data_IF_078414331709
#
_entry.id   IF_078414331709
#
_cell.length_a   1.000
_cell.length_b   1.000
_cell.length_c   1.000
_cell.angle_alpha   90.00
_cell.angle_beta   90.00
_cell.angle_gamma   90.00
#
_symmetry.space_group_name_H-M   'P 1'
#
loop_
_entity.id
_entity.type
_entity.pdbx_description
1 polymer ?
#
# COMPACT_ATOMS: atom_id res chain seq x y z
N UNK A 1 7.50 -3.64 26.24
CA UNK A 1 8.19 -4.30 24.77
C UNK A 1 7.32 -4.02 24.20
N UNK A 2 6.45 -4.68 24.28
CA UNK A 2 5.05 -4.97 23.31
C UNK A 2 4.77 -3.29 23.19
N UNK A 3 4.31 -2.28 24.15
CA UNK A 3 3.94 -0.79 23.79
C UNK A 3 4.93 -0.26 22.52
N UNK A 4 5.96 -0.47 22.25
CA UNK A 4 7.48 0.08 21.63
C UNK A 4 6.66 -0.44 20.05
N UNK A 5 6.99 -1.78 20.23
CA UNK A 5 6.14 -2.29 19.02
C UNK A 5 4.61 -2.30 18.32
N UNK A 6 4.32 -2.17 18.72
CA UNK A 6 2.63 -1.93 18.72
C UNK A 6 2.63 -0.12 18.15
N UNK A 7 3.03 0.54 19.03
CA UNK A 7 3.70 2.08 17.83
C UNK A 7 4.06 2.25 17.21
N UNK A 8 5.18 1.27 16.67
CA UNK A 8 5.99 1.35 15.46
C UNK A 8 5.41 0.73 14.14
N UNK A 9 4.72 -0.63 14.69
CA UNK A 9 3.57 -1.15 13.85
C UNK A 9 2.59 -0.03 13.19
N UNK A 10 2.00 0.69 14.41
CA UNK A 10 0.89 1.73 13.76
C UNK A 10 1.78 2.72 13.07
N UNK A 11 3.04 3.35 13.24
CA UNK A 11 3.16 4.67 12.36
C UNK A 11 3.79 3.67 11.14
N UNK A 12 4.00 2.42 10.71
CA UNK A 12 4.57 1.64 9.73
C UNK A 12 3.08 1.97 9.26
N UNK A 13 2.01 1.30 9.62
CA UNK A 13 0.56 1.46 8.98
C UNK A 13 0.28 2.64 8.29
N UNK A 14 0.90 3.46 9.39
CA UNK A 14 0.32 5.24 8.83
C UNK A 14 1.04 5.48 7.84
N UNK A 15 2.43 5.44 7.60
CA UNK A 15 3.23 5.72 6.56
C UNK A 15 3.10 4.78 5.21
N UNK A 16 2.45 3.42 4.92
CA UNK A 16 1.88 3.00 4.26
C UNK A 16 0.73 3.34 3.59
N UNK A 17 -0.20 3.84 4.66
CA UNK A 17 -1.64 4.77 4.27
C UNK A 17 -1.52 5.53 3.66
N UNK A 18 -0.55 6.55 4.16
CA UNK A 18 -0.51 8.32 3.06
C UNK A 18 0.25 8.01 1.91
N UNK A 19 0.54 6.57 1.46
CA UNK A 19 1.15 6.66 -0.17
C UNK A 19 0.18 6.54 -0.69
N UNK A 20 -1.14 5.89 -0.16
CA UNK A 20 -2.51 6.30 -0.96
C UNK A 20 -2.98 7.53 -1.26
N UNK A 21 -2.86 8.34 0.05
CA UNK A 21 -3.28 9.56 -0.48
C UNK A 21 -2.15 10.06 -1.12
N UNK A 22 -0.97 10.45 -1.39
CA UNK A 22 -0.26 10.97 -2.70
C UNK A 22 -0.24 10.66 -3.75
N UNK A 23 -0.47 9.14 -3.50
CA UNK A 23 -0.80 9.05 -5.00
C UNK A 23 -2.58 9.00 -5.87
N UNK A 24 -3.08 9.75 -4.53
CA UNK A 24 -4.27 10.17 -4.89
C UNK A 24 -4.74 11.32 -5.90
N UNK A 25 -3.49 12.30 -5.81
CA UNK A 25 -3.63 13.17 -6.62
C UNK A 25 -3.76 13.24 -8.25
N UNK A 26 -2.93 12.13 -8.56
CA UNK A 26 -2.56 11.50 -10.12
C UNK A 26 -4.10 11.02 -10.72
N UNK A 27 -4.88 9.93 -9.73
CA UNK A 27 -5.43 9.97 -10.16
C UNK A 27 -6.90 10.58 -10.24
N UNK A 28 -7.01 11.67 -9.78
CA UNK A 28 -7.73 13.35 -9.79
C UNK A 28 -7.55 14.19 -10.54
N UNK A 29 -6.07 13.65 -11.28
CA UNK A 29 -5.97 14.36 -12.52
C UNK A 29 -4.52 15.23 -12.58
N UNK A 30 -3.98 15.71 -11.08
CA UNK A 30 -3.21 16.08 -10.99
C UNK A 30 -1.73 15.98 -12.17
N UNK A 31 -0.96 17.15 -12.53
CA UNK A 31 0.19 16.78 -13.22
C UNK A 31 1.29 16.04 -12.84
N UNK A 32 2.11 15.67 -13.40
CA UNK A 32 3.12 14.54 -13.38
C UNK A 32 3.93 15.25 -11.75
N UNK A 33 4.14 14.37 -10.72
CA UNK A 33 4.64 14.84 -9.83
C UNK A 33 5.95 14.94 -9.51
N UNK A 34 6.78 15.85 -9.11
CA UNK A 34 8.46 16.23 -9.03
C UNK A 34 9.07 14.92 -9.15
N UNK A 35 9.85 14.51 -9.22
CA UNK A 35 11.19 13.51 -8.51
C UNK A 35 10.78 13.33 -7.25
N UNK A 36 11.07 14.37 -6.30
CA UNK A 36 11.30 14.11 -4.96
C UNK A 36 10.07 13.59 -4.40
N UNK A 37 8.52 14.10 -4.81
CA UNK A 37 7.53 13.23 -4.18
C UNK A 37 7.24 11.79 -4.53
N UNK A 38 7.62 11.72 -5.37
CA UNK A 38 7.56 10.24 -5.80
C UNK A 38 8.65 9.68 -5.22
N UNK A 39 9.69 10.04 -4.84
CA UNK A 39 11.00 9.32 -4.22
C UNK A 39 10.55 8.82 -2.65
N UNK A 40 9.79 10.22 -2.15
CA UNK A 40 9.04 9.90 -0.46
C UNK A 40 8.36 9.10 -0.58
N UNK A 41 6.80 8.84 -1.68
CA UNK A 41 6.33 7.83 -1.70
C UNK A 41 6.58 6.31 -2.00
N UNK A 42 7.51 6.38 -2.94
CA UNK A 42 8.46 5.16 -2.87
C UNK A 42 8.98 4.32 -1.75
N UNK A 43 9.46 5.27 -0.95
CA UNK A 43 10.22 5.17 0.08
C UNK A 43 9.20 4.68 1.97
N UNK A 44 7.98 5.76 1.56
CA UNK A 44 6.87 5.31 2.80
C UNK A 44 6.62 4.57 2.23
N UNK A 45 6.27 3.48 1.25
CA UNK A 45 5.59 2.45 0.81
C UNK A 45 7.00 1.29 1.19
N UNK A 46 8.22 1.33 0.89
CA UNK A 46 8.40 0.46 1.21
C UNK A 46 8.99 0.55 2.91
N UNK A 47 8.94 1.03 3.44
CA UNK A 47 9.40 1.38 4.91
C UNK A 47 8.02 1.28 5.86
N UNK A 48 7.09 1.47 5.11
CA UNK A 48 5.47 1.34 5.79
C UNK A 48 4.63 0.22 5.50
N UNK A 49 4.70 -0.42 4.42
CA UNK A 49 4.33 -1.46 3.73
C UNK A 49 5.33 -2.70 4.30
N UNK A 50 6.22 -3.01 3.79
CA UNK A 50 7.47 -3.93 4.74
C UNK A 50 7.55 -3.85 6.08
N UNK A 51 7.04 -3.03 7.23
CA UNK A 51 6.88 -2.32 8.44
C UNK A 51 5.74 -2.99 8.67
N UNK A 52 4.86 -2.78 8.66
CA UNK A 52 3.36 -2.89 8.79
C UNK A 52 3.31 -4.74 8.47
N UNK A 53 4.01 -5.53 7.92
CA UNK A 53 4.14 -6.87 7.93
C UNK A 53 4.75 -7.02 8.76
N UNK A 54 6.23 -6.54 8.59
CA UNK A 54 7.18 -7.70 9.66
C UNK A 54 6.85 -7.34 10.96
N UNK A 55 6.62 -5.71 11.27
CA UNK A 55 6.20 -5.76 13.02
C UNK A 55 4.63 -6.38 13.20
N UNK A 56 3.97 -6.77 12.25
CA UNK A 56 2.78 -7.37 12.34
C UNK A 56 2.40 -8.19 12.82
N UNK A 57 3.88 -9.33 12.38
CA UNK A 57 4.07 -11.08 12.47
C UNK A 57 5.06 -10.68 13.31
N UNK A 58 5.84 -10.24 13.90
CA UNK A 58 6.70 -9.66 15.61
C UNK A 58 5.76 -9.87 16.72
N UNK A 59 4.65 -8.97 16.07
CA UNK A 59 3.72 -8.78 17.42
C UNK A 59 2.54 -10.26 17.60
N UNK A 60 2.77 -10.68 16.54
CA UNK A 60 1.40 -12.23 16.29
C UNK A 60 2.34 -12.76 16.86
N UNK A 61 3.73 -13.39 16.94
CA UNK A 61 4.07 -14.10 17.29
C UNK A 61 4.09 -13.79 19.02
N UNK A 62 4.09 -12.92 19.45
CA UNK A 62 4.45 -12.71 20.66
C UNK A 62 2.78 -12.37 21.36
N UNK A 63 1.78 -12.53 20.66
CA UNK A 63 0.06 -12.59 21.12
C UNK A 63 0.18 -14.21 21.34
N UNK A 64 0.95 -14.84 20.69
CA UNK A 64 1.03 -16.99 20.30
C UNK A 64 0.30 -17.15 19.46
N UNK A 65 -0.06 -16.46 18.19
CA UNK A 65 -0.42 -16.85 16.90
C UNK A 65 0.73 -17.21 16.06
N UNK A 66 0.24 -18.27 15.58
CA UNK A 66 0.84 -19.27 14.70
C UNK A 66 1.31 -18.51 13.46
N UNK A 67 2.65 -19.02 12.65
CA UNK A 67 2.82 -17.54 11.42
C UNK A 67 1.75 -17.98 10.53
N UNK A 68 1.29 -18.89 10.38
CA UNK A 68 1.06 -19.71 9.30
C UNK A 68 -1.04 -19.28 9.20
N UNK A 69 -1.39 -18.43 10.26
CA UNK A 69 -2.52 -17.88 10.72
C UNK A 69 -2.90 -16.99 9.38
N UNK A 70 -4.32 -17.48 8.87
CA UNK A 70 -4.94 -17.21 7.85
C UNK A 70 -5.09 -15.78 7.91
N UNK A 71 -5.09 -14.67 8.42
CA UNK A 71 -4.93 -13.33 8.47
C UNK A 71 -3.61 -13.13 7.93
N UNK A 72 -2.44 -13.52 8.75
CA UNK A 72 -0.84 -13.31 8.50
C UNK A 72 -1.05 -13.38 6.82
N UNK A 73 -1.06 -14.98 6.40
CA UNK A 73 -1.05 -14.67 4.95
C UNK A 73 -2.10 -13.99 3.90
N UNK A 74 -3.18 -13.62 4.18
CA UNK A 74 -3.80 -13.11 3.80
C UNK A 74 -3.01 -11.91 3.58
N UNK A 75 -2.90 -10.86 4.75
CA UNK A 75 -1.68 -9.78 4.49
C UNK A 75 -0.71 -9.50 3.50
N UNK A 76 -0.12 -10.92 3.58
CA UNK A 76 1.24 -10.85 2.55
C UNK A 76 0.44 -10.89 1.44
N UNK A 77 -0.52 -11.60 0.86
CA UNK A 77 -0.78 -11.93 -0.47
C UNK A 77 -1.63 -10.56 -0.99
N UNK A 78 -1.93 -9.93 0.00
CA UNK A 78 -2.40 -8.51 -0.10
C UNK A 78 -1.35 -7.29 -0.51
N UNK A 79 -0.72 -7.72 0.25
CA UNK A 79 0.30 -6.41 0.41
C UNK A 79 1.39 -6.80 -0.85
N UNK A 80 1.67 -7.94 -1.42
CA UNK A 80 2.26 -8.27 -2.47
C UNK A 80 1.23 -8.36 -4.20
N UNK A 81 -0.16 -8.16 -3.81
CA UNK A 81 -1.46 -7.38 -4.80
C UNK A 81 -1.42 -6.15 -5.08
N UNK A 82 -1.30 -5.42 -3.50
CA UNK A 82 -1.27 -4.00 -3.80
C UNK A 82 0.12 -3.17 -4.14
N UNK A 83 1.56 -4.31 -3.77
CA UNK A 83 2.88 -3.72 -4.76
C UNK A 83 2.44 -3.78 -6.24
N UNK A 84 1.98 -4.89 -6.76
CA UNK A 84 1.74 -4.66 -7.65
C UNK A 84 0.55 -3.63 -8.75
N UNK A 85 -0.42 -3.70 -7.66
CA UNK A 85 -0.80 -2.82 -8.47
C UNK A 85 -0.37 -1.14 -8.42
N UNK A 86 -0.15 -1.04 -7.75
CA UNK A 86 0.75 0.63 -7.65
C UNK A 86 2.09 0.33 -8.81
N UNK A 87 2.15 -0.73 -8.98
CA UNK A 87 3.73 -0.48 -10.04
C UNK A 87 2.77 -0.23 -11.36
N UNK A 88 1.89 -0.73 -11.40
CA UNK A 88 1.15 -0.77 -12.65
C UNK A 88 0.12 0.90 -12.79
N UNK A 89 -0.44 1.14 -12.01
CA UNK A 89 -0.83 2.43 -12.05
C UNK A 89 -0.01 3.36 -12.00
N UNK A 90 1.08 3.33 -11.39
CA UNK A 90 2.56 4.52 -11.75
C UNK A 90 2.81 4.28 -13.09
N UNK A 91 3.11 3.03 -13.94
CA UNK A 91 3.35 2.80 -15.73
C UNK A 91 2.40 3.43 -16.11
N UNK A 92 1.06 3.46 -15.68
CA UNK A 92 0.36 4.11 -16.62
C UNK A 92 0.14 5.50 -16.60
N UNK A 93 0.30 6.02 -15.54
CA UNK A 93 0.33 7.36 -15.11
C UNK A 93 1.87 8.03 -15.62
N UNK A 94 2.77 7.91 -16.09
CA UNK A 94 3.69 7.82 -16.59
C UNK A 94 4.05 8.15 -18.09
N UNK A 95 2.93 7.44 -18.54
CA UNK A 95 2.81 6.97 -19.81
C UNK A 95 1.75 8.79 -20.33
N UNK A 96 0.83 9.18 -19.33
CA UNK A 96 0.11 10.20 -19.85
C UNK A 96 0.89 11.64 -19.93
N UNK A 97 2.08 11.75 -19.46
CA UNK A 97 2.56 12.69 -19.93
C UNK A 97 4.00 12.93 -21.28
N UNK A 98 4.04 12.15 -21.94
CA UNK A 98 4.56 12.11 -23.02
C UNK A 98 3.96 12.57 -24.27
N UNK A 99 2.66 12.99 -24.44
CA UNK A 99 2.22 13.71 -25.34
C UNK A 99 1.57 12.88 -26.88
N UNK A 100 1.73 11.15 -26.66
CA UNK A 100 0.91 10.71 -27.45
C UNK A 100 -0.65 10.71 -27.01
N UNK A 101 -1.57 10.97 -28.15
CA UNK A 101 -2.57 11.10 -28.15
C UNK A 101 -3.78 10.02 -27.76
N UNK A 102 -3.25 8.91 -26.97
CA UNK A 102 -2.95 7.79 -26.63
C UNK A 102 -4.17 7.61 -25.46
N UNK A 103 -5.73 7.75 -25.63
CA UNK A 103 -6.62 7.42 -25.23
C UNK A 103 -6.56 7.66 -23.77
N UNK A 104 -8.21 8.24 -23.11
CA UNK A 104 -8.57 8.34 -22.08
C UNK A 104 -8.52 6.90 -21.10
N UNK A 105 -8.72 5.78 -22.12
CA UNK A 105 -8.86 4.10 -21.12
C UNK A 105 -7.24 4.04 -20.67
N UNK A 106 -6.03 4.93 -21.07
CA UNK A 106 -5.20 4.07 -20.08
C UNK A 106 -5.19 4.96 -19.11
N UNK A 107 -5.27 6.29 -18.83
CA UNK A 107 -5.56 7.10 -17.69
C UNK A 107 -6.71 6.13 -17.08
N UNK A 108 -7.99 6.11 -17.34
CA UNK A 108 -9.12 5.02 -16.69
C UNK A 108 -8.52 4.19 -16.19
N UNK A 109 -7.76 3.40 -16.69
CA UNK A 109 -6.90 2.42 -16.36
C UNK A 109 -5.92 2.17 -14.93
N UNK A 110 -5.27 3.55 -15.39
CA UNK A 110 -4.31 3.78 -14.06
C UNK A 110 -5.17 4.38 -13.06
N UNK A 111 -5.95 4.44 -13.32
CA UNK A 111 -7.10 5.36 -12.09
C UNK A 111 -7.58 3.96 -11.43
N UNK A 112 -8.10 3.04 -12.15
CA UNK A 112 -9.15 1.83 -11.74
C UNK A 112 -7.27 0.80 -10.73
N UNK A 113 -6.40 1.14 -11.18
CA UNK A 113 -5.55 0.40 -10.48
C UNK A 113 -5.08 0.56 -9.51
N UNK A 114 -4.99 2.56 -9.60
CA UNK A 114 -4.88 2.89 -8.28
C UNK A 114 -5.93 2.57 -6.82
N UNK A 115 -7.23 2.81 -7.11
CA UNK A 115 -8.07 2.37 -6.56
C UNK A 115 -8.76 0.85 -6.19
N UNK A 116 -7.98 -0.05 -6.65
CA UNK A 116 -7.66 -1.09 -6.08
C UNK A 116 -6.79 -1.35 -5.53
N UNK A 117 -5.50 -0.72 -5.48
CA UNK A 117 -5.05 -0.40 -4.16
C UNK A 117 -5.15 0.11 -3.24
N UNK A 118 -5.91 1.41 -3.38
CA UNK A 118 -6.19 1.70 -1.92
C UNK A 118 -6.73 0.84 -1.36
N UNK A 119 -7.85 -0.14 -2.15
CA UNK A 119 -9.04 -0.55 -1.42
C UNK A 119 -7.81 -1.94 -0.94
N UNK A 120 -7.23 -2.45 -1.71
CA UNK A 120 -6.10 -3.77 -0.87
C UNK A 120 -5.71 -2.65 0.12
N UNK A 121 -5.12 -1.85 0.35
CA UNK A 121 -4.51 -1.20 1.63
C UNK A 121 -5.39 -0.91 2.40
N UNK A 122 -6.69 -0.70 2.81
CA UNK A 122 -7.73 -0.73 3.75
C UNK A 122 -7.73 -2.18 4.15
N UNK A 123 -8.30 -3.58 3.05
CA UNK A 123 -8.38 -4.46 3.51
C UNK A 123 -7.04 -4.92 4.37
N UNK A 124 -5.85 -4.65 4.01
CA UNK A 124 -4.66 -5.34 4.97
C UNK A 124 -4.79 -4.59 6.15
N UNK A 125 -5.06 -3.42 6.45
CA UNK A 125 -5.27 -2.71 7.83
C UNK A 125 -6.60 -3.66 8.74
N UNK A 126 -7.78 -3.81 8.10
CA UNK A 126 -9.26 -4.10 8.17
C UNK A 126 -8.72 -5.67 8.71
N UNK A 127 -7.87 -6.19 8.13
CA UNK A 127 -7.53 -8.05 8.31
C UNK A 127 -6.24 -8.21 9.71
N UNK A 128 -6.08 -7.03 9.82
CA UNK A 128 -4.99 -6.75 10.90
C UNK A 128 -5.08 -6.50 12.21
N UNK A 129 -6.58 -5.45 11.89
CA UNK A 129 -7.35 -5.15 13.48
C UNK A 129 -8.12 -6.07 13.82
N UNK A 130 -8.99 -6.52 12.73
CA UNK A 130 -9.89 -7.62 12.86
C UNK A 130 -9.91 -9.36 13.03
N UNK A 131 -8.58 -9.43 12.49
CA UNK A 131 -7.75 -10.54 13.08
C UNK A 131 -8.87 -12.05 12.76
N UNK A 132 -9.38 -12.63 11.08
CA UNK A 132 -10.34 -13.13 11.49
C UNK A 132 -9.50 -14.78 11.92
N UNK A 133 -10.78 -15.46 13.02
CA UNK A 133 -10.04 -16.40 13.97
C UNK A 133 -9.04 -16.43 15.21
N UNK A 134 -8.90 -15.14 15.29
CA UNK A 134 -8.35 -15.10 17.16
C UNK A 134 -9.60 -15.28 18.08
#
# INVERSE_FOLDING_TARGET
MAQTLLFLHVLAAFAMASTVVIHTAFALGAAPQSRPVTLTADVLWAVGGLGTIVLGVILALDEGYSLLSGWIIGAIVLWMGATELGRRAQVGFAGRGGGASGSSSYAAKATTMHWLRAAAVVAILVLMVWKPGG
#
